data_IF_510889618811
#
_entry.id   IF_510889618811
#
_cell.length_a   1.000
_cell.length_b   1.000
_cell.length_c   1.000
_cell.angle_alpha   90.00
_cell.angle_beta   90.00
_cell.angle_gamma   90.00
#
_symmetry.space_group_name_H-M   'P 1'
#
loop_
_entity.id
_entity.type
_entity.pdbx_description
1 polymer ?
#
# COMPACT_ATOMS: atom_id res chain seq x y z
N UNK A 1 5.03 -25.75 59.37
CA UNK A 1 3.95 -24.58 58.19
C UNK A 1 4.57 -25.46 57.09
N UNK A 2 3.33 -26.18 56.72
CA UNK A 2 3.46 -26.74 54.86
C UNK A 2 3.28 -25.57 54.38
N UNK A 3 4.12 -25.06 53.74
CA UNK A 3 3.95 -24.31 51.86
C UNK A 3 3.47 -24.84 51.26
N UNK A 4 1.99 -25.26 50.97
CA UNK A 4 1.54 -26.08 49.70
C UNK A 4 2.06 -24.66 48.56
N UNK A 5 2.67 -25.20 47.42
CA UNK A 5 3.36 -24.42 46.58
C UNK A 5 1.92 -25.16 45.28
N UNK A 6 0.74 -24.35 44.81
CA UNK A 6 0.16 -24.79 43.60
C UNK A 6 1.30 -24.82 42.62
N UNK A 7 0.74 -25.61 41.68
CA UNK A 7 1.54 -25.71 40.12
C UNK A 7 0.83 -25.18 39.58
N UNK A 8 1.45 -23.76 38.63
CA UNK A 8 0.75 -23.05 38.05
C UNK A 8 0.37 -23.81 36.75
N UNK A 9 -1.39 -23.84 36.65
CA UNK A 9 -1.54 -24.56 35.44
C UNK A 9 -0.97 -23.91 33.74
N UNK A 10 -0.85 -24.58 32.83
CA UNK A 10 -0.47 -24.07 31.42
C UNK A 10 -1.53 -23.30 31.01
N UNK A 11 -1.88 -22.10 30.56
CA UNK A 11 -2.82 -21.22 29.77
C UNK A 11 -2.07 -21.11 28.47
N UNK A 12 -3.14 -20.96 27.12
CA UNK A 12 -2.79 -20.72 26.39
C UNK A 12 -4.31 -20.12 26.14
N UNK A 13 -3.99 -18.96 25.36
CA UNK A 13 -5.13 -18.13 24.58
C UNK A 13 -4.77 -17.18 23.65
N UNK A 14 -4.99 -17.38 21.93
CA UNK A 14 -5.01 -16.03 21.37
C UNK A 14 -6.24 -14.86 21.42
N UNK A 15 -5.79 -14.27 21.15
CA UNK A 15 -6.70 -12.69 21.58
C UNK A 15 -7.88 -12.66 20.18
N UNK A 16 -7.15 -13.29 19.13
CA UNK A 16 -8.33 -13.33 18.07
C UNK A 16 -8.58 -15.14 17.73
N UNK A 17 -9.82 -15.63 17.20
CA UNK A 17 -10.15 -16.83 16.77
C UNK A 17 -10.25 -16.81 15.47
N UNK A 18 -10.18 -15.70 14.73
CA UNK A 18 -10.17 -15.74 13.12
C UNK A 18 -9.84 -14.21 12.71
N UNK A 19 -8.85 -14.29 11.69
CA UNK A 19 -8.33 -13.43 10.95
C UNK A 19 -8.51 -13.64 9.54
N UNK A 20 -8.02 -12.87 8.84
CA UNK A 20 -8.39 -12.48 7.29
C UNK A 20 -6.98 -11.53 7.25
N UNK A 21 -6.13 -12.09 5.81
CA UNK A 21 -5.03 -11.26 5.62
C UNK A 21 -5.65 -10.75 4.02
N UNK A 22 -4.61 -10.03 3.29
CA UNK A 22 -4.52 -10.09 1.98
C UNK A 22 -3.97 -11.32 1.02
N UNK A 23 -3.97 -11.39 -0.23
CA UNK A 23 -3.68 -12.57 -1.19
C UNK A 23 -2.27 -12.76 -0.93
N UNK A 24 -1.12 -11.19 -0.66
CA UNK A 24 0.55 -11.55 -1.40
C UNK A 24 0.91 -12.37 0.32
N UNK A 25 2.44 -12.95 -0.32
CA UNK A 25 2.59 -13.59 0.65
C UNK A 25 3.35 -12.05 1.80
N UNK A 26 3.54 -12.62 2.86
CA UNK A 26 3.42 -12.13 4.45
C UNK A 26 3.96 -12.31 5.18
N UNK A 27 4.43 -12.39 6.44
CA UNK A 27 4.68 -12.22 7.48
C UNK A 27 3.52 -12.30 8.71
N UNK A 28 2.90 -13.16 9.20
CA UNK A 28 1.77 -12.74 10.18
C UNK A 28 1.96 -13.19 11.61
N UNK A 29 1.10 -12.19 12.65
CA UNK A 29 0.64 -12.16 14.15
C UNK A 29 -0.43 -12.83 14.27
N UNK A 30 -1.08 -13.28 15.17
CA UNK A 30 -1.95 -13.08 16.40
C UNK A 30 -1.69 -13.31 17.44
N UNK A 31 -1.86 -12.29 18.35
CA UNK A 31 -1.54 -11.79 19.81
C UNK A 31 -1.70 -12.98 20.55
N UNK A 32 -0.93 -13.41 21.72
CA UNK A 32 -1.50 -14.77 22.61
C UNK A 32 -1.51 -14.43 23.89
N UNK A 33 -1.65 -14.71 24.92
CA UNK A 33 -1.51 -14.72 25.82
C UNK A 33 -1.51 -16.21 26.30
N UNK A 34 0.15 -16.30 27.12
CA UNK A 34 0.61 -17.91 27.75
C UNK A 34 1.21 -17.28 29.27
N UNK A 35 0.66 -18.53 30.23
CA UNK A 35 1.22 -18.64 31.46
C UNK A 35 1.86 -19.68 31.22
N UNK A 36 3.52 -19.35 31.48
CA UNK A 36 4.38 -19.78 31.33
C UNK A 36 4.96 -20.71 30.32
N UNK A 37 4.68 -20.77 29.63
CA UNK A 37 4.97 -21.41 27.87
C UNK A 37 5.72 -20.98 26.97
N UNK A 38 5.74 -20.07 26.80
CA UNK A 38 7.01 -19.19 25.99
C UNK A 38 8.13 -19.78 26.15
N UNK A 39 9.10 -20.49 27.35
CA UNK A 39 9.91 -21.18 27.79
C UNK A 39 9.91 -22.59 27.19
N UNK A 40 8.84 -23.00 26.62
CA UNK A 40 8.23 -24.54 26.25
C UNK A 40 7.78 -24.13 24.85
N UNK A 41 8.21 -23.42 24.21
CA UNK A 41 7.60 -23.15 22.69
C UNK A 41 8.02 -24.12 21.62
N UNK A 42 9.12 -25.00 21.77
CA UNK A 42 9.79 -25.82 21.56
C UNK A 42 8.74 -27.66 21.62
N UNK A 43 8.04 -27.57 22.81
CA UNK A 43 7.11 -28.18 22.85
C UNK A 43 5.61 -27.81 22.50
N UNK A 44 5.27 -26.86 22.37
CA UNK A 44 4.00 -26.29 21.58
C UNK A 44 3.80 -27.40 20.29
N UNK A 45 2.80 -27.93 20.10
CA UNK A 45 2.95 -28.89 18.88
C UNK A 45 1.58 -27.99 18.21
N UNK A 46 1.34 -27.61 17.03
CA UNK A 46 0.62 -27.29 16.08
C UNK A 46 0.23 -28.41 14.90
N UNK A 47 -1.33 -28.28 14.52
CA UNK A 47 -1.53 -28.92 13.24
C UNK A 47 -2.37 -27.70 12.69
N UNK A 48 -2.07 -28.06 11.36
CA UNK A 48 -2.92 -27.12 10.42
C UNK A 48 -4.14 -27.59 9.45
N UNK A 49 -4.92 -27.44 9.57
CA UNK A 49 -6.41 -27.77 9.02
C UNK A 49 -6.83 -27.15 7.77
N UNK A 50 -6.76 -27.36 6.79
CA UNK A 50 -7.16 -26.72 5.58
C UNK A 50 -8.59 -26.88 5.06
N UNK A 51 -9.31 -26.07 4.90
CA UNK A 51 -11.08 -26.50 4.71
C UNK A 51 -11.04 -27.01 3.31
N UNK A 52 -9.69 -26.97 2.17
CA UNK A 52 -9.51 -27.48 0.87
C UNK A 52 -7.96 -27.77 1.14
N UNK A 53 -8.94 -29.48 0.62
CA UNK A 53 -6.95 -30.17 0.78
C UNK A 53 -6.38 -29.47 -0.20
N UNK A 54 -4.76 -29.54 0.25
CA UNK A 54 -3.75 -28.98 -0.26
C UNK A 54 -3.21 -30.39 -0.91
N UNK A 55 -2.11 -30.35 -1.46
CA UNK A 55 -1.41 -31.35 -1.45
C UNK A 55 0.00 -31.37 -1.22
N UNK A 56 0.75 -32.51 -0.39
CA UNK A 56 2.27 -32.05 -0.18
C UNK A 56 3.17 -31.10 -0.71
N UNK A 57 3.60 -30.71 0.16
CA UNK A 57 4.42 -29.01 -0.47
C UNK A 57 4.09 -28.35 -0.81
N UNK A 58 2.64 -28.08 -0.68
CA UNK A 58 1.79 -27.10 -1.46
C UNK A 58 1.05 -26.29 -0.36
N UNK A 59 1.62 -26.44 0.74
CA UNK A 59 0.76 -25.37 2.32
C UNK A 59 1.34 -24.32 1.71
N UNK A 60 0.22 -23.57 2.50
CA UNK A 60 0.35 -21.93 2.51
C UNK A 60 0.64 -21.26 3.45
N UNK A 61 0.13 -21.96 4.89
CA UNK A 61 0.56 -21.36 6.05
C UNK A 61 2.02 -22.56 6.42
N UNK A 62 2.90 -21.30 6.79
CA UNK A 62 4.28 -21.54 6.63
C UNK A 62 4.85 -21.18 8.30
N UNK A 63 5.66 -22.08 8.88
CA UNK A 63 6.56 -21.97 9.85
C UNK A 63 5.76 -21.70 11.10
N UNK A 64 4.69 -21.67 11.21
CA UNK A 64 3.49 -21.65 12.82
C UNK A 64 4.48 -21.90 13.67
N UNK A 65 4.18 -20.85 14.82
CA UNK A 65 4.96 -21.19 16.10
C UNK A 65 4.71 -19.76 17.37
N UNK A 66 4.82 -20.55 18.68
CA UNK A 66 4.59 -19.65 19.61
C UNK A 66 5.83 -18.89 19.98
N UNK A 67 5.84 -17.66 19.69
CA UNK A 67 6.92 -16.54 20.09
C UNK A 67 6.15 -15.16 20.90
N UNK A 68 7.36 -14.52 21.75
CA UNK A 68 7.19 -13.35 22.47
C UNK A 68 5.80 -12.19 21.86
N UNK A 69 5.74 -12.35 20.12
CA UNK A 69 4.72 -11.99 20.18
C UNK A 69 3.17 -12.85 19.76
N UNK A 70 3.52 -13.84 20.03
CA UNK A 70 2.26 -14.63 19.91
C UNK A 70 2.13 -15.87 18.91
N UNK A 71 1.15 -16.27 18.52
CA UNK A 71 1.14 -16.98 17.23
C UNK A 71 1.95 -16.58 16.03
N UNK A 72 2.69 -16.94 15.67
CA UNK A 72 3.19 -16.16 13.94
C UNK A 72 3.27 -17.76 13.01
N UNK A 73 3.32 -17.06 11.64
CA UNK A 73 3.16 -17.76 10.53
C UNK A 73 3.58 -17.23 9.57
N UNK A 74 4.07 -17.33 8.26
CA UNK A 74 4.11 -16.74 6.97
C UNK A 74 3.22 -17.45 5.94
N UNK A 75 2.80 -16.34 5.58
CA UNK A 75 1.44 -17.33 4.32
C UNK A 75 1.98 -16.83 2.88
N UNK A 76 2.13 -17.79 2.21
CA UNK A 76 2.43 -18.37 0.76
C UNK A 76 1.13 -17.42 -0.50
N UNK A 77 1.75 -16.52 -1.04
CA UNK A 77 0.49 -16.01 -1.82
C UNK A 77 -0.65 -16.43 -2.61
N UNK A 78 -1.60 -16.26 -1.96
CA UNK A 78 -2.96 -16.70 -3.16
C UNK A 78 -2.73 -16.41 -4.32
N UNK A 79 -2.00 -17.11 -5.79
CA UNK A 79 -2.79 -17.37 -6.85
C UNK A 79 -4.20 -17.60 -6.89
N UNK A 80 -4.88 -17.94 -5.81
CA UNK A 80 -5.99 -18.48 -6.76
C UNK A 80 -7.50 -17.46 -6.84
N UNK A 81 -8.54 -17.54 -7.32
CA UNK A 81 -9.25 -16.47 -7.52
C UNK A 81 -10.60 -16.62 -6.56
N UNK A 82 -10.30 -17.41 -5.79
CA UNK A 82 -11.24 -17.31 -4.42
C UNK A 82 -10.37 -17.37 -3.03
N UNK A 83 -10.94 -17.20 -2.13
CA UNK A 83 -10.46 -17.14 -0.46
C UNK A 83 -10.11 -18.31 -0.49
N UNK A 84 -9.14 -18.33 0.51
CA UNK A 84 -8.58 -19.76 1.04
C UNK A 84 -8.82 -19.90 2.47
N UNK A 85 -9.00 -20.49 3.50
CA UNK A 85 -9.29 -21.47 4.62
C UNK A 85 -8.41 -21.73 5.49
N UNK A 86 -8.17 -22.00 6.24
CA UNK A 86 -7.53 -23.02 7.44
C UNK A 86 -7.52 -23.10 8.87
N UNK A 87 -7.39 -23.69 9.36
CA UNK A 87 -7.70 -23.29 10.95
C UNK A 87 -6.08 -23.84 11.82
N UNK A 88 -5.14 -22.70 11.86
CA UNK A 88 -4.10 -23.43 12.79
C UNK A 88 -4.70 -23.69 14.21
N UNK A 89 -4.48 -24.93 14.94
CA UNK A 89 -4.47 -25.30 16.19
C UNK A 89 -3.45 -25.63 16.89
N UNK A 90 -2.90 -25.04 17.93
CA UNK A 90 -2.25 -25.66 18.49
C UNK A 90 -2.63 -26.20 20.29
N UNK A 91 -1.45 -26.51 20.35
CA UNK A 91 -1.48 -27.84 22.02
C UNK A 91 -0.44 -28.32 22.36
N UNK A 92 -0.59 -27.75 23.61
CA UNK A 92 0.56 -28.34 24.81
C UNK A 92 -0.06 -29.46 26.10
N UNK A 93 1.23 -30.23 26.52
CA UNK A 93 0.56 -31.08 27.57
C UNK A 93 1.94 -31.00 28.42
N UNK A 94 1.87 -31.03 29.27
CA UNK A 94 2.54 -30.61 30.82
C UNK A 94 2.79 -32.07 31.44
N UNK A 95 3.82 -32.19 31.66
CA UNK A 95 4.64 -33.04 32.49
C UNK A 95 3.39 -34.18 33.51
N UNK A 96 2.97 -33.26 33.97
CA UNK A 96 1.15 -33.60 34.90
C UNK A 96 0.17 -34.07 34.15
N UNK A 97 0.51 -33.78 32.59
CA UNK A 97 -1.07 -34.67 31.83
C UNK A 97 -2.04 -33.24 31.46
N UNK A 98 -1.77 -32.20 32.39
CA UNK A 98 -2.30 -30.87 31.89
C UNK A 98 -2.20 -30.55 30.42
N UNK A 99 -3.51 -30.27 30.00
CA UNK A 99 -3.52 -30.24 28.26
C UNK A 99 -4.07 -28.66 28.02
N UNK A 100 -3.70 -28.04 27.40
CA UNK A 100 -4.20 -26.91 26.83
C UNK A 100 -4.02 -26.91 25.46
N UNK A 101 -4.91 -26.06 24.75
CA UNK A 101 -5.18 -25.65 23.31
C UNK A 101 -5.62 -24.56 22.73
N UNK A 102 -5.51 -23.93 22.08
CA UNK A 102 -6.00 -22.95 20.89
C UNK A 102 -6.10 -23.32 19.43
N UNK A 103 -6.60 -21.97 19.27
CA UNK A 103 -6.97 -22.10 17.38
C UNK A 103 -6.92 -20.85 16.96
N UNK A 104 -6.94 -20.90 15.84
CA UNK A 104 -7.51 -19.64 15.37
C UNK A 104 -7.85 -19.99 13.61
N UNK A 105 -8.43 -19.40 13.10
CA UNK A 105 -9.29 -19.97 11.40
C UNK A 105 -8.26 -18.32 10.42
N UNK A 106 -7.98 -18.68 9.64
CA UNK A 106 -6.84 -18.40 8.89
C UNK A 106 -7.98 -17.67 7.68
N UNK A 107 -8.10 -16.38 7.21
CA UNK A 107 -8.60 -16.66 5.98
C UNK A 107 -7.70 -15.67 4.99
N UNK A 108 -7.31 -16.36 3.89
CA UNK A 108 -6.35 -15.47 3.14
C UNK A 108 -7.05 -15.15 1.48
N UNK A 109 -7.78 -13.75 1.43
CA UNK A 109 -8.11 -13.28 0.28
C UNK A 109 -7.13 -13.95 -1.35
N UNK A 110 -7.97 -13.65 -2.38
CA UNK A 110 -6.79 -13.77 -3.56
C UNK A 110 -5.86 -12.98 -3.70
N UNK A 111 -5.08 -13.06 -4.03
CA UNK A 111 -3.86 -11.82 -4.89
C UNK A 111 -4.62 -11.00 -5.77
N UNK A 112 -4.75 -9.68 -5.70
CA UNK A 112 -5.26 -8.79 -6.62
C UNK A 112 -5.21 -9.00 -8.63
N UNK A 113 -6.15 -8.87 -8.76
CA UNK A 113 -5.53 -8.98 -10.32
C UNK A 113 -5.09 -7.70 -11.13
N UNK A 114 -4.38 -7.83 -12.19
CA UNK A 114 -4.00 -6.64 -12.73
C UNK A 114 -5.49 -5.99 -13.43
N UNK A 115 -5.31 -4.49 -13.59
CA UNK A 115 -6.02 -3.34 -13.77
C UNK A 115 -5.43 -2.59 -14.93
N UNK A 116 -6.09 -2.15 -15.99
CA UNK A 116 -5.21 -1.18 -16.82
C UNK A 116 -6.11 0.45 -16.48
N UNK A 117 -5.51 1.57 -16.34
CA UNK A 117 -5.84 2.63 -16.15
C UNK A 117 -6.94 2.66 -16.43
N UNK A 118 -7.52 2.75 -18.09
CA UNK A 118 -8.58 2.92 -18.40
C UNK A 118 -9.93 1.96 -18.01
N UNK A 119 -9.51 0.82 -17.64
CA UNK A 119 -10.75 0.22 -16.72
C UNK A 119 -10.43 1.09 -15.29
N UNK A 120 -10.02 1.61 -14.82
CA UNK A 120 -9.92 2.13 -13.46
C UNK A 120 -10.81 3.94 -13.46
N UNK A 121 -10.55 4.47 -14.71
CA UNK A 121 -11.21 5.51 -15.02
C UNK A 121 -12.63 4.97 -15.41
N UNK A 122 -12.69 4.14 -16.36
CA UNK A 122 -14.07 3.76 -16.31
C UNK A 122 -15.34 3.49 -15.15
N UNK A 123 -14.27 2.99 -13.63
CA UNK A 123 -15.24 2.96 -12.49
C UNK A 123 -15.84 3.84 -12.06
N UNK A 124 -17.12 3.93 -11.84
CA UNK A 124 -17.87 4.56 -11.20
C UNK A 124 -16.72 5.28 -9.53
N UNK A 125 -16.89 6.53 -9.36
CA UNK A 125 -16.28 7.37 -8.59
C UNK A 125 -17.09 6.83 -6.97
N UNK A 126 -16.02 6.33 -5.74
CA UNK A 126 -16.55 6.01 -4.72
C UNK A 126 -15.01 4.74 -4.18
N UNK A 127 -15.65 4.17 -3.18
CA UNK A 127 -14.54 3.24 -2.71
C UNK A 127 -14.72 1.83 -3.52
N UNK A 128 -13.31 1.57 -3.93
CA UNK A 128 -13.09 0.72 -4.75
C UNK A 128 -13.05 -0.84 -4.15
N UNK A 129 -14.20 -1.51 -4.22
CA UNK A 129 -14.08 -3.01 -3.92
C UNK A 129 -13.32 -4.35 -4.24
N UNK A 130 -12.91 -3.82 -5.61
CA UNK A 130 -12.48 -4.96 -6.54
C UNK A 130 -10.83 -5.56 -6.24
N UNK A 131 -10.81 -6.56 -5.82
CA UNK A 131 -9.52 -7.25 -5.37
C UNK A 131 -8.45 -6.84 -7.03
N UNK A 132 -8.23 -5.51 -7.25
CA UNK A 132 -7.49 -5.10 -8.17
C UNK A 132 -6.31 -4.25 -7.79
N UNK A 133 -5.09 -4.40 -9.07
CA UNK A 133 -4.22 -3.78 -9.08
C UNK A 133 -4.20 -3.31 -10.00
N UNK A 134 -3.29 -1.45 -9.97
CA UNK A 134 -2.88 -1.05 -11.08
C UNK A 134 -1.30 -1.67 -11.55
N UNK A 135 -0.54 -1.16 -12.54
CA UNK A 135 0.85 -1.08 -12.16
C UNK A 135 1.52 0.21 -13.27
N UNK A 136 2.00 1.25 -12.77
CA UNK A 136 2.73 2.05 -13.50
C UNK A 136 3.93 2.60 -13.14
N UNK A 137 4.44 3.95 -13.31
CA UNK A 137 5.39 4.43 -13.09
C UNK A 137 5.10 5.76 -12.07
N UNK A 138 5.46 5.91 -10.66
CA UNK A 138 6.07 6.91 -10.20
C UNK A 138 6.19 8.15 -10.84
N UNK A 139 5.90 9.42 -11.39
CA UNK A 139 6.38 10.55 -11.88
C UNK A 139 6.74 11.79 -11.17
N UNK A 140 5.95 11.99 -10.14
CA UNK A 140 6.17 13.11 -8.92
C UNK A 140 7.73 12.66 -7.83
N UNK A 141 8.18 14.32 -7.93
CA UNK A 141 8.90 14.27 -6.46
C UNK A 141 8.43 14.98 -5.78
N UNK A 142 8.33 14.53 -4.31
CA UNK A 142 8.16 15.52 -3.32
C UNK A 142 9.14 16.12 -2.59
N UNK A 143 9.99 15.78 -2.89
CA UNK A 143 11.32 16.69 -2.43
C UNK A 143 11.98 17.70 -3.29
N UNK A 144 11.39 17.61 -4.69
CA UNK A 144 11.26 18.97 -5.41
C UNK A 144 10.54 19.50 -5.79
N UNK A 145 9.23 19.52 -4.58
CA UNK A 145 8.01 20.30 -4.66
C UNK A 145 7.32 20.13 -6.06
N UNK A 146 7.70 19.06 -6.68
CA UNK A 146 6.51 19.19 -7.84
C UNK A 146 5.48 18.66 -7.58
N UNK A 147 4.66 18.88 -6.92
CA UNK A 147 3.68 17.80 -6.26
C UNK A 147 2.62 19.42 -5.72
N UNK A 148 1.27 19.25 -5.87
CA UNK A 148 0.94 20.55 -5.73
C UNK A 148 0.41 21.49 -4.55
N UNK A 149 0.68 22.40 -4.25
CA UNK A 149 -0.21 23.31 -3.42
C UNK A 149 -1.66 23.76 -3.08
N UNK A 150 -1.97 24.02 -1.56
CA UNK A 150 -3.47 24.80 -1.65
C UNK A 150 -3.40 25.43 -2.68
N UNK A 151 -4.28 26.17 -3.29
CA UNK A 151 -4.49 27.41 -4.07
C UNK A 151 -5.80 28.28 -3.06
N UNK A 152 -6.08 28.05 -1.63
CA UNK A 152 -6.64 28.48 -0.65
C UNK A 152 -6.93 30.24 -0.56
N UNK A 153 -5.79 30.71 -1.13
CA UNK A 153 -5.98 32.10 -0.98
C UNK A 153 -5.33 32.73 -2.70
N UNK A 154 -5.51 33.82 -3.21
CA UNK A 154 -4.46 33.78 -4.40
C UNK A 154 -3.25 33.99 -4.30
N UNK A 155 -2.73 33.26 -3.37
CA UNK A 155 -1.13 32.74 -2.94
C UNK A 155 -1.27 31.12 -3.27
N UNK A 156 0.24 31.16 -3.87
CA UNK A 156 0.70 29.67 -3.89
C UNK A 156 1.02 29.67 -2.82
N UNK A 157 0.30 28.66 -1.65
CA UNK A 157 1.08 28.22 -0.27
C UNK A 157 1.64 27.13 -1.00
N UNK A 158 2.63 26.54 -0.62
CA UNK A 158 3.19 25.03 -0.86
C UNK A 158 2.98 24.61 0.58
N UNK A 159 1.87 23.40 0.47
CA UNK A 159 1.40 22.54 1.53
C UNK A 159 2.01 21.69 1.50
N UNK A 160 3.45 21.51 2.16
CA UNK A 160 4.33 20.67 3.18
C UNK A 160 3.47 19.30 2.96
N UNK A 161 2.28 19.15 4.21
CA UNK A 161 1.64 17.96 4.35
C UNK A 161 1.04 17.14 2.97
N UNK A 162 0.18 17.74 2.48
CA UNK A 162 -0.22 17.75 1.34
C UNK A 162 0.58 16.70 0.40
N UNK A 163 1.56 17.81 0.11
CA UNK A 163 2.75 17.47 -0.78
C UNK A 163 3.54 16.19 -0.45
N UNK A 164 4.00 15.53 0.85
CA UNK A 164 4.43 14.73 1.25
C UNK A 164 3.76 13.30 1.01
N UNK A 165 2.39 13.64 1.17
CA UNK A 165 1.69 11.99 1.15
C UNK A 165 0.88 12.56 -0.39
N UNK A 166 1.42 12.63 -1.22
CA UNK A 166 0.55 12.96 -2.70
C UNK A 166 1.87 12.16 -3.60
N UNK A 167 1.39 11.73 -4.36
CA UNK A 167 2.11 10.86 -5.65
C UNK A 167 1.29 11.31 -7.09
N UNK A 168 2.27 11.32 -7.72
CA UNK A 168 1.52 11.05 -9.68
C UNK A 168 1.98 10.07 -10.07
N UNK A 169 0.90 8.59 -10.11
CA UNK A 169 1.17 7.80 -11.15
C UNK A 169 0.80 7.67 -13.08
N UNK A 170 1.86 7.45 -13.24
CA UNK A 170 1.41 7.07 -15.10
C UNK A 170 1.11 5.69 -15.24
N UNK A 171 0.55 5.16 -16.41
CA UNK A 171 0.30 4.27 -16.90
C UNK A 171 2.06 3.73 -17.72
N UNK A 172 1.89 2.43 -17.77
CA UNK A 172 3.56 1.91 -18.37
C UNK A 172 3.44 2.39 -19.94
N UNK A 173 2.35 2.75 -20.51
CA UNK A 173 2.45 3.31 -21.80
C UNK A 173 2.25 5.11 -21.71
N UNK A 174 2.70 5.90 -20.24
CA UNK A 174 2.51 7.09 -20.67
C UNK A 174 1.06 7.52 -21.15
N UNK A 175 0.13 6.81 -21.00
CA UNK A 175 -0.95 7.21 -21.85
C UNK A 175 -1.99 7.97 -20.98
N UNK A 176 -2.00 7.27 -19.63
CA UNK A 176 -3.03 7.83 -18.44
C UNK A 176 -2.09 8.23 -17.01
N UNK A 177 -2.77 9.15 -16.39
CA UNK A 177 -2.52 9.16 -15.21
C UNK A 177 -3.31 9.37 -13.82
N UNK A 178 -3.17 9.10 -12.76
CA UNK A 178 -3.76 9.43 -11.30
C UNK A 178 -2.97 9.74 -10.59
N UNK A 179 -3.43 10.82 -9.77
CA UNK A 179 -2.83 11.72 -8.58
C UNK A 179 -3.29 10.55 -7.47
N UNK A 180 -2.31 9.87 -6.68
CA UNK A 180 -2.34 9.17 -5.32
C UNK A 180 -2.53 10.06 -4.17
N UNK A 181 -3.00 9.67 -3.11
CA UNK A 181 -3.34 10.99 -1.88
C UNK A 181 -3.02 9.22 -0.50
N UNK A 182 -1.65 9.30 0.09
CA UNK A 182 -1.80 8.32 1.12
C UNK A 182 -2.05 9.03 2.19
N UNK A 183 -2.52 8.03 2.84
CA UNK A 183 -2.97 8.47 4.85
C UNK A 183 -2.14 9.28 5.45
N UNK A 184 -0.78 8.91 5.28
CA UNK A 184 0.10 10.02 5.75
C UNK A 184 2.13 9.34 4.68
N UNK A 185 2.57 10.63 5.55
CA UNK A 185 3.67 10.73 4.53
C UNK A 185 4.71 9.56 4.58
N UNK A 186 4.50 8.90 5.28
CA UNK A 186 5.53 7.72 5.74
C UNK A 186 5.07 6.55 4.73
N UNK A 187 3.57 6.64 4.36
CA UNK A 187 3.00 5.61 3.65
C UNK A 187 3.11 6.13 1.93
N UNK A 188 3.76 7.18 1.61
CA UNK A 188 4.22 7.58 0.46
C UNK A 188 5.62 7.01 -0.11
N UNK A 189 6.07 5.70 0.37
CA UNK A 189 7.15 5.24 0.19
C UNK A 189 7.59 5.76 -1.07
N UNK A 190 7.34 4.97 -2.48
CA UNK A 190 7.68 4.82 -3.93
C UNK A 190 8.35 6.46 -4.24
N UNK A 191 9.76 5.86 -4.66
CA UNK A 191 10.66 7.13 -5.26
C UNK A 191 10.18 7.58 -6.92
N UNK A 192 10.53 8.98 -6.98
CA UNK A 192 10.26 9.07 -8.37
C UNK A 192 10.85 8.30 -9.71
N UNK A 193 10.26 7.67 -10.67
CA UNK A 193 10.85 6.73 -11.55
C UNK A 193 10.99 5.28 -10.97
N UNK A 194 10.61 5.18 -9.92
CA UNK A 194 10.26 3.49 -9.43
C UNK A 194 8.73 3.12 -10.41
N UNK A 195 8.74 1.53 -10.49
CA UNK A 195 7.35 0.94 -10.97
C UNK A 195 7.09 0.21 -9.71
N UNK A 196 5.73 0.66 -9.57
CA UNK A 196 4.81 0.24 -8.68
C UNK A 196 3.71 -0.33 -9.28
N UNK A 197 3.42 -1.66 -8.40
CA UNK A 197 2.03 -2.28 -8.36
C UNK A 197 1.44 -1.42 -7.00
N UNK A 198 0.50 -1.12 -7.34
CA UNK A 198 -0.56 -0.43 -6.03
C UNK A 198 -2.21 -1.39 -5.99
N UNK A 199 -2.34 -1.65 -5.41
CA UNK A 199 -3.77 -2.64 -4.89
C UNK A 199 -4.41 -1.35 -4.81
N UNK A 200 -5.87 -1.59 -5.47
CA UNK A 200 -6.92 -0.37 -5.42
C UNK A 200 -7.85 -0.97 -4.15
N UNK A 201 -7.61 -1.89 -3.63
CA UNK A 201 -9.01 -2.59 -3.13
C UNK A 201 -8.72 -1.73 -1.34
N UNK A 202 -10.00 -1.37 -0.81
CA UNK A 202 -10.38 -0.46 0.05
C UNK A 202 -10.19 1.48 -0.25
N UNK A 203 -9.30 1.70 -1.30
CA UNK A 203 -8.54 2.73 -1.72
C UNK A 203 -10.54 3.56 -1.92
N UNK A 204 -10.17 4.90 -2.63
CA UNK A 204 -11.53 5.71 -3.18
C UNK A 204 -10.99 6.38 -4.17
N UNK A 205 -12.08 5.87 -5.38
CA UNK A 205 -12.00 6.80 -6.72
C UNK A 205 -12.69 8.23 -6.76
N UNK A 206 -11.69 9.42 -6.49
CA UNK A 206 -12.36 10.20 -6.94
C UNK A 206 -12.26 11.08 -8.65
N UNK A 207 -12.84 11.46 -8.76
CA UNK A 207 -13.07 12.00 -10.53
C UNK A 207 -13.90 13.52 -10.30
N UNK A 208 -12.66 14.18 -11.22
CA UNK A 208 -13.12 16.00 -11.03
C UNK A 208 -13.28 16.37 -13.06
N UNK A 209 -14.68 16.90 -13.18
CA UNK A 209 -14.35 17.20 -14.03
C UNK A 209 -14.46 18.68 -15.09
N UNK A 210 -13.81 18.83 -14.01
CA UNK A 210 -12.92 19.95 -15.09
C UNK A 210 -11.78 20.62 -13.96
N UNK A 211 -10.20 20.65 -15.37
CA UNK A 211 -10.29 19.67 -16.01
C UNK A 211 -10.82 18.51 -15.57
N UNK A 212 -10.82 17.04 -16.70
CA UNK A 212 -11.08 15.89 -16.11
C UNK A 212 -9.81 15.24 -15.78
N UNK A 213 -10.20 14.87 -14.60
CA UNK A 213 -8.67 14.20 -13.60
C UNK A 213 -9.53 13.14 -12.41
N UNK A 214 -8.51 12.55 -12.32
CA UNK A 214 -8.97 11.38 -11.41
C UNK A 214 -7.99 11.03 -9.98
N UNK A 215 -8.12 10.80 -8.61
CA UNK A 215 -7.41 10.85 -8.18
C UNK A 215 -8.02 9.60 -6.84
N UNK A 216 -6.75 8.91 -6.46
CA UNK A 216 -7.12 8.27 -5.92
C UNK A 216 -7.10 8.00 -4.40
N UNK A 217 -7.46 7.86 -3.38
CA UNK A 217 -7.71 8.45 -1.92
C UNK A 217 -7.59 7.10 -0.94
N UNK A 218 -6.90 6.80 0.51
CA UNK A 218 -7.04 6.40 1.27
C UNK A 218 -6.15 5.53 1.44
N UNK A 219 -5.00 5.74 0.65
CA UNK A 219 -4.06 4.58 0.25
C UNK A 219 -2.84 4.41 1.68
N UNK A 220 -2.33 3.12 2.17
CA UNK A 220 -1.17 3.36 3.06
C UNK A 220 -0.53 2.38 2.31
N UNK A 221 1.19 2.31 3.13
CA UNK A 221 1.92 1.85 2.37
C UNK A 221 1.31 0.25 2.25
N UNK A 222 0.08 -0.24 2.72
CA UNK A 222 -0.07 -1.79 2.37
C UNK A 222 -0.35 -1.83 1.16
N UNK A 223 -0.44 -0.66 0.71
CA UNK A 223 -1.60 -1.01 -1.04
C UNK A 223 -0.39 -1.19 -1.71
N UNK A 224 0.71 -0.60 -1.56
CA UNK A 224 2.27 -0.87 -2.21
C UNK A 224 2.58 -2.34 -2.24
N UNK A 225 1.92 -3.19 -3.39
CA UNK A 225 2.15 -4.45 -3.51
C UNK A 225 3.66 -4.80 -3.80
N UNK A 226 4.78 -4.20 -4.64
CA UNK A 226 5.49 -3.90 -5.45
C UNK A 226 5.95 -2.89 -5.60
N UNK A 227 7.40 -2.68 -5.33
CA UNK A 227 8.11 -1.47 -5.80
C UNK A 227 9.95 -1.68 -6.79
N UNK A 228 9.66 -1.38 -7.42
CA UNK A 228 10.98 -1.43 -8.44
C UNK A 228 12.14 -0.45 -7.82
N UNK A 229 13.08 -0.57 -8.16
CA UNK A 229 14.54 0.75 -8.48
C UNK A 229 13.69 1.54 -9.59
N UNK A 230 14.49 3.13 -8.79
CA UNK A 230 13.90 4.11 -9.87
C UNK A 230 14.89 4.03 -11.26
N UNK A 231 14.04 3.94 -12.51
CA UNK A 231 15.06 4.19 -13.33
C UNK A 231 14.07 5.45 -14.78
N UNK A 232 15.03 6.32 -14.51
CA UNK A 232 14.37 7.34 -15.32
C UNK A 232 14.06 6.91 -16.72
N UNK A 233 14.96 6.14 -17.67
CA UNK A 233 14.90 5.88 -19.08
C UNK A 233 14.27 4.96 -19.43
N UNK A 234 13.35 4.34 -18.91
CA UNK A 234 12.04 3.43 -19.07
C UNK A 234 10.42 4.53 -18.97
N UNK A 235 10.85 5.21 -18.33
CA UNK A 235 9.87 5.92 -18.13
C UNK A 235 9.45 6.35 -19.75
N UNK A 236 7.85 6.57 -20.01
CA UNK A 236 7.25 7.19 -21.27
C UNK A 236 6.82 8.41 -21.37
N UNK A 237 7.73 9.37 -22.19
CA UNK A 237 7.63 10.82 -22.18
C UNK A 237 7.28 11.19 -23.33
N UNK A 238 5.68 11.87 -23.17
CA UNK A 238 4.85 12.30 -24.43
C UNK A 238 5.71 13.69 -24.68
N UNK A 239 6.22 13.97 -26.17
CA UNK A 239 6.46 15.32 -26.47
C UNK A 239 5.33 16.33 -27.21
N UNK A 240 4.82 16.99 -26.69
CA UNK A 240 3.28 17.89 -27.50
C UNK A 240 3.77 19.33 -27.26
N UNK A 241 3.11 20.42 -28.23
CA UNK A 241 3.23 21.71 -27.53
C UNK A 241 1.89 21.97 -26.61
N UNK A 242 2.33 23.33 -26.50
CA UNK A 242 1.37 23.74 -24.80
C UNK A 242 -0.67 23.42 -25.50
N UNK A 243 -0.40 23.74 -27.27
CA UNK A 243 -1.89 23.73 -27.45
C UNK A 243 -2.36 22.02 -27.78
N UNK A 244 -1.73 20.90 -27.85
CA UNK A 244 -1.57 19.68 -27.68
C UNK A 244 -1.94 18.91 -26.28
N UNK A 245 -1.93 19.70 -25.45
CA UNK A 245 -2.03 19.08 -24.31
C UNK A 245 -3.80 19.24 -23.66
N UNK A 246 -4.32 17.60 -23.25
CA UNK A 246 -5.57 17.57 -23.05
C UNK A 246 -5.67 16.93 -21.33
N UNK A 247 -6.80 16.84 -20.82
CA UNK A 247 -6.88 15.89 -19.61
C UNK A 247 -6.36 14.96 -19.18
N UNK A 248 -6.07 14.03 -20.41
CA UNK A 248 -5.72 13.01 -20.35
C UNK A 248 -3.98 12.93 -19.79
N UNK A 249 -3.34 14.47 -20.08
CA UNK A 249 -2.23 14.20 -20.06
C UNK A 249 -1.73 14.56 -18.76
N UNK A 250 -2.93 14.95 -17.81
CA UNK A 250 -2.79 15.31 -16.38
C UNK A 250 -2.21 13.89 -15.50
N UNK A 251 -1.42 14.41 -14.52
CA UNK A 251 -0.64 13.43 -13.56
C UNK A 251 0.34 12.49 -14.74
N UNK A 252 0.65 12.74 -15.91
CA UNK A 252 1.62 11.91 -16.52
C UNK A 252 3.16 13.05 -17.04
N UNK A 253 3.95 12.32 -17.40
CA UNK A 253 5.30 12.83 -17.50
C UNK A 253 5.32 13.18 -19.72
N UNK A 254 5.36 14.65 -19.29
CA UNK A 254 5.07 15.50 -20.70
C UNK A 254 6.79 16.16 -21.00
N UNK A 255 7.10 16.01 -22.03
CA UNK A 255 7.96 17.12 -22.78
C UNK A 255 7.28 18.27 -23.76
N UNK A 256 7.69 19.18 -23.30
CA UNK A 256 6.90 20.16 -23.78
C UNK A 256 7.88 21.27 -24.59
N UNK A 257 7.18 21.08 -25.88
CA UNK A 257 8.02 21.68 -26.91
C UNK A 257 7.72 22.92 -27.69
N UNK A 258 8.29 24.01 -28.01
CA UNK A 258 8.40 25.38 -28.76
C UNK A 258 7.96 26.69 -27.26
N UNK A 259 8.44 26.38 -26.42
CA UNK A 259 8.26 26.75 -25.40
C UNK A 259 9.37 27.75 -25.29
N UNK A 260 8.89 29.01 -25.09
CA UNK A 260 9.97 30.28 -24.59
C UNK A 260 9.90 30.66 -23.13
N UNK A 261 10.54 30.39 -22.69
CA UNK A 261 10.57 30.73 -20.77
C UNK A 261 10.83 32.54 -20.56
N UNK A 262 9.97 32.99 -19.75
CA UNK A 262 10.02 34.63 -20.04
C UNK A 262 10.16 34.81 -18.30
N UNK A 263 11.76 34.55 -18.25
CA UNK A 263 12.13 35.00 -17.19
C UNK A 263 12.01 36.36 -16.42
N UNK A 264 11.52 37.00 -15.58
CA UNK A 264 12.12 38.23 -14.67
C UNK A 264 13.24 38.23 -14.07
N UNK A 265 14.14 39.11 -14.58
CA UNK A 265 15.99 40.13 -14.15
C UNK A 265 16.46 37.89 -14.36
N UNK A 266 16.57 37.67 -15.07
CA UNK A 266 17.10 36.12 -15.33
C UNK A 266 16.70 35.09 -14.94
N UNK A 267 16.28 34.99 -13.56
CA UNK A 267 15.88 33.43 -12.96
C UNK A 267 14.45 32.69 -13.64
N UNK A 268 15.39 31.69 -13.70
CA UNK A 268 14.75 30.49 -14.51
C UNK A 268 12.57 30.21 -13.67
N UNK A 269 12.86 30.42 -12.34
CA UNK A 269 12.04 30.41 -11.33
C UNK A 269 11.68 32.14 -11.00
N UNK A 270 10.08 32.24 -10.86
CA UNK A 270 9.58 33.52 -10.07
C UNK A 270 9.45 33.03 -8.87
N UNK A 271 8.93 31.76 -8.42
CA UNK A 271 8.60 30.88 -7.27
C UNK A 271 9.41 30.93 -6.03
N UNK A 272 9.99 32.19 -5.58
CA UNK A 272 10.85 32.13 -4.28
C UNK A 272 10.19 31.98 -3.06
N UNK A 273 10.04 30.94 -1.87
CA UNK A 273 9.05 31.02 -1.13
C UNK A 273 8.69 32.28 -0.79
N UNK A 274 7.28 32.32 -0.63
CA UNK A 274 6.57 33.39 0.34
C UNK A 274 6.32 34.35 -0.69
N UNK A 275 6.93 34.31 -2.16
CA UNK A 275 6.07 35.92 -3.08
C UNK A 275 4.60 34.96 -3.33
N UNK A 276 3.22 36.04 -3.40
CA UNK A 276 2.39 35.88 -4.15
C UNK A 276 2.44 36.06 -5.35
N UNK A 277 1.36 35.44 -5.97
CA UNK A 277 1.64 35.09 -7.85
C UNK A 277 1.30 36.68 -8.65
N UNK A 278 0.19 37.15 -7.10
CA UNK A 278 0.50 38.69 -7.72
C UNK A 278 1.59 39.46 -7.96
N UNK A 279 2.28 39.61 -7.20
CA UNK A 279 3.84 40.24 -7.68
C UNK A 279 4.82 39.55 -8.80
N UNK A 280 4.59 38.58 -9.39
CA UNK A 280 5.21 38.09 -10.38
C UNK A 280 4.24 37.79 -11.73
N UNK A 281 4.23 39.18 -12.59
CA UNK A 281 3.67 39.32 -13.32
C UNK A 281 3.94 38.19 -15.01
N UNK A 282 4.66 37.58 -14.40
CA UNK A 282 5.23 36.66 -15.76
C UNK A 282 5.82 35.36 -15.09
N UNK A 283 4.75 34.71 -14.95
CA UNK A 283 5.00 33.31 -14.34
C UNK A 283 5.93 32.74 -15.64
N UNK A 284 6.62 31.73 -15.02
CA UNK A 284 7.14 30.91 -15.83
C UNK A 284 6.08 29.98 -15.94
N UNK A 285 5.50 29.74 -17.68
CA UNK A 285 4.05 29.10 -17.32
C UNK A 285 5.09 27.60 -18.34
N UNK A 286 4.94 26.69 -17.39
CA UNK A 286 4.93 25.41 -17.63
C UNK A 286 4.06 24.99 -17.98
#
# INVERSE_FOLDING_TARGET
>A
LTVTQGIALPALKLDSNAETYEGYAQDCAVPATTNNLVPYSDQIGYDVAYDVPVAEGAEWILKPAITDDGLTFSLAKNEGSEPRTATIRLNFTDEHGNSVSASCKITQKPYPTAADFAAVRALTPGEITLQQYIEGYIVSDPDSKNVVSSPQTQQFFFDRGENDRTAYIESLDGKWGFCLKFASSEDNTPARFSKVRLSLNGATLEKKNSPECYTITGLTAANILETSTPDEFKIPVKTKTIGELTDDDIFTLVSVTNLEIMCKDGAYTNCTDGYSFKDNINPCLL
#
